data_IF_463885102994
#
_entry.id   IF_463885102994
#
_cell.length_a   1.000
_cell.length_b   1.000
_cell.length_c   1.000
_cell.angle_alpha   90.00
_cell.angle_beta   90.00
_cell.angle_gamma   90.00
#
_symmetry.space_group_name_H-M   'P 1'
#
loop_
_entity.id
_entity.type
_entity.pdbx_description
1 polymer ?
#
# COMPACT_ATOMS: atom_id res chain seq x y z
N UNK A 1 4.65 -5.66 -2.73
CA UNK A 1 3.82 -6.33 -3.96
C UNK A 1 3.02 -5.59 -5.39
N UNK A 2 2.45 -4.68 -4.44
CA UNK A 2 1.88 -3.94 -6.31
C UNK A 2 2.94 -2.84 -6.52
N UNK A 3 4.15 -2.41 -5.27
CA UNK A 3 5.27 -1.66 -6.32
C UNK A 3 5.96 -2.56 -7.35
N UNK A 4 6.28 -3.95 -6.89
CA UNK A 4 6.95 -4.89 -7.55
C UNK A 4 6.86 -5.52 -8.99
N UNK A 5 5.36 -5.91 -8.63
CA UNK A 5 4.76 -6.13 -10.26
C UNK A 5 3.43 -5.39 -10.28
N UNK A 6 3.91 -4.17 -10.70
CA UNK A 6 2.46 -3.04 -11.70
C UNK A 6 1.59 -4.23 -12.37
N UNK A 7 0.25 -3.27 -11.87
CA UNK A 7 -1.05 -4.25 -12.72
C UNK A 7 -1.66 -3.26 -12.42
N UNK A 8 -3.02 -3.48 -13.53
CA UNK A 8 -4.09 -2.55 -13.53
C UNK A 8 -4.87 -3.15 -12.28
N UNK A 9 -4.76 -4.51 -12.31
CA UNK A 9 -5.86 -5.20 -10.90
C UNK A 9 -5.01 -4.73 -9.18
N UNK A 10 -3.80 -4.69 -9.47
CA UNK A 10 -3.39 -4.05 -8.29
C UNK A 10 -3.43 -2.31 -8.09
N UNK A 11 -4.11 -1.82 -8.72
CA UNK A 11 -4.95 -0.32 -8.68
C UNK A 11 -5.91 -0.14 -7.54
N UNK A 12 -6.78 -1.15 -7.67
CA UNK A 12 -7.82 -1.27 -6.52
C UNK A 12 -7.29 -1.47 -5.14
N UNK A 13 -6.24 -2.12 -5.00
CA UNK A 13 -6.28 -2.86 -3.78
C UNK A 13 -5.16 -1.35 -3.20
N UNK A 14 -4.16 -0.55 -3.93
CA UNK A 14 -3.47 0.20 -3.47
C UNK A 14 -4.96 1.68 -2.80
N UNK A 15 -5.68 1.86 -3.84
CA UNK A 15 -6.80 2.57 -3.37
C UNK A 15 -7.69 2.77 -2.56
N UNK A 16 -7.77 1.19 -1.96
CA UNK A 16 -8.36 0.66 -0.75
C UNK A 16 -7.72 0.49 0.34
N UNK A 17 -6.02 0.12 0.24
CA UNK A 17 -5.08 0.11 1.61
C UNK A 17 -4.63 1.95 1.83
N UNK A 18 -4.68 2.85 0.57
CA UNK A 18 -4.77 4.37 0.56
C UNK A 18 -5.38 4.49 1.38
N UNK A 19 -6.87 4.34 1.22
CA UNK A 19 -8.14 4.29 1.96
C UNK A 19 -8.21 4.15 3.59
N UNK A 20 -7.78 2.71 3.87
CA UNK A 20 -7.88 1.95 4.75
C UNK A 20 -7.00 3.06 5.65
N UNK A 21 -5.87 3.63 5.58
CA UNK A 21 -4.56 4.13 6.40
C UNK A 21 -5.62 5.41 6.85
N UNK A 22 -6.06 6.25 6.25
CA UNK A 22 -6.58 7.56 6.17
C UNK A 22 -8.06 7.75 6.63
N UNK A 23 -8.95 6.65 6.83
CA UNK A 23 -9.92 6.54 6.80
C UNK A 23 -10.04 5.89 8.58
N UNK A 24 -10.58 5.98 9.53
CA UNK A 24 -10.46 5.59 11.38
C UNK A 24 -10.61 3.91 11.22
N UNK A 25 -10.33 3.43 12.96
CA UNK A 25 -10.19 2.19 13.00
C UNK A 25 -10.90 1.12 12.15
N UNK A 26 -12.84 1.64 11.83
CA UNK A 26 -13.60 1.27 11.65
C UNK A 26 -13.75 0.34 10.08
N UNK A 27 -13.00 1.29 9.34
CA UNK A 27 -12.64 1.61 8.23
C UNK A 27 -11.83 0.90 7.73
N UNK A 28 -10.74 1.14 8.60
CA UNK A 28 -9.61 0.31 8.68
C UNK A 28 -9.83 -1.49 8.42
N UNK A 29 -10.97 -2.14 9.26
CA UNK A 29 -11.25 -3.12 9.66
C UNK A 29 -11.82 -3.91 8.27
N UNK A 30 -13.09 -3.00 8.20
CA UNK A 30 -13.75 -3.40 6.88
C UNK A 30 -12.57 -2.91 6.03
N UNK A 31 -11.77 -2.66 5.12
CA UNK A 31 -11.20 -2.72 3.91
C UNK A 31 -10.19 -3.80 4.43
N UNK A 32 -9.79 -3.98 5.39
CA UNK A 32 -8.96 -5.58 5.73
C UNK A 32 -9.87 -6.54 5.33
N UNK A 33 -10.51 -6.92 5.71
CA UNK A 33 -11.33 -8.02 4.73
C UNK A 33 -11.96 -7.67 3.85
N UNK A 34 -12.01 -6.77 3.27
CA UNK A 34 -12.26 -6.54 1.73
C UNK A 34 -11.01 -6.77 1.18
N UNK A 35 -9.82 -6.34 1.51
CA UNK A 35 -8.48 -6.84 0.60
C UNK A 35 -8.15 -7.90 1.24
N UNK A 36 -8.09 -8.80 2.08
CA UNK A 36 -8.08 -10.18 2.11
C UNK A 36 -8.84 -11.67 1.16
N UNK A 37 -10.07 -10.76 1.01
CA UNK A 37 -10.85 -11.32 0.04
C UNK A 37 -10.47 -11.03 -1.17
N UNK A 38 -10.52 -10.02 -1.75
CA UNK A 38 -9.28 -9.58 -3.47
C UNK A 38 -8.34 -9.96 -3.49
N UNK A 39 -7.44 -10.44 -2.69
CA UNK A 39 -6.07 -11.31 -2.54
C UNK A 39 -6.54 -12.57 -2.79
N UNK A 40 -7.13 -13.26 -1.86
CA UNK A 40 -7.54 -14.44 -2.94
C UNK A 40 -7.96 -14.71 -3.98
N UNK A 41 -8.85 -13.84 -4.09
CA UNK A 41 -9.72 -14.07 -5.48
C UNK A 41 -8.45 -13.53 -7.01
N UNK A 42 -7.54 -12.45 -6.43
CA UNK A 42 -6.63 -12.33 -7.53
C UNK A 42 -5.58 -14.10 -7.44
N UNK A 43 -5.43 -14.14 -6.65
CA UNK A 43 -4.54 -15.23 -6.02
C UNK A 43 -5.31 -16.55 -7.29
N UNK A 44 -6.49 -16.90 -6.71
CA UNK A 44 -7.19 -17.56 -7.78
C UNK A 44 -7.19 -17.46 -9.27
N UNK A 45 -7.73 -16.52 -9.60
CA UNK A 45 -7.43 -15.89 -11.06
C UNK A 45 -5.89 -16.12 -11.14
N UNK A 46 -5.05 -16.28 -10.58
CA UNK A 46 -3.87 -15.94 -11.59
C UNK A 46 -3.42 -17.23 -11.81
N UNK A 47 -4.26 -18.31 -10.90
CA UNK A 47 -3.95 -19.93 -11.04
C UNK A 47 -5.07 -20.62 -12.01
N UNK A 48 -6.38 -20.20 -12.18
CA UNK A 48 -7.41 -20.48 -13.22
C UNK A 48 -6.17 -20.27 -14.90
N UNK A 49 -5.60 -19.21 -14.56
CA UNK A 49 -5.16 -18.57 -15.97
C UNK A 49 -3.82 -19.44 -16.20
N UNK A 50 -3.56 -20.17 -15.60
CA UNK A 50 -2.45 -21.40 -15.70
C UNK A 50 -2.88 -22.68 -17.02
N UNK A 51 -3.98 -22.61 -16.96
CA UNK A 51 -4.49 -23.23 -18.01
C UNK A 51 -4.75 -23.48 -19.47
N UNK A 52 -3.98 -24.04 -19.75
CA UNK A 52 -4.05 -24.45 -21.60
C UNK A 52 -4.94 -24.14 -22.14
N UNK A 53 -6.29 -24.21 -22.05
CA UNK A 53 -6.93 -23.33 -22.44
C UNK A 53 -7.02 -21.95 -22.49
N UNK A 54 -6.75 -21.16 -21.58
CA UNK A 54 -5.74 -19.63 -22.00
C UNK A 54 -4.43 -19.53 -22.59
N UNK A 55 -4.74 -18.99 -24.16
CA UNK A 55 -3.72 -18.97 -24.87
C UNK A 55 -3.03 -17.81 -24.64
N UNK A 56 -2.01 -16.94 -24.23
CA UNK A 56 -0.94 -16.11 -24.07
C UNK A 56 -1.59 -15.36 -25.25
N UNK A 57 -1.03 -15.56 -26.47
CA UNK A 57 -0.54 -15.43 -27.67
C UNK A 57 -1.81 -14.56 -28.33
N UNK A 58 -3.36 -14.99 -28.32
CA UNK A 58 -4.04 -14.95 -28.05
C UNK A 58 -4.29 -12.89 -27.79
N UNK A 59 -4.05 -12.53 -26.58
CA UNK A 59 -3.68 -11.46 -26.43
C UNK A 59 -2.96 -10.59 -26.45
N UNK A 60 -1.95 -10.67 -27.31
CA UNK A 60 -1.06 -10.34 -28.45
C UNK A 60 -1.99 -9.07 -29.26
N UNK A 61 -1.34 -7.41 -29.04
CA UNK A 61 -1.93 -6.54 -29.69
C UNK A 61 -0.83 -6.15 -30.74
N UNK A 62 -0.94 -6.03 -31.48
CA UNK A 62 -0.25 -5.42 -32.67
C UNK A 62 -0.06 -4.29 -33.09
N UNK A 63 0.17 -2.71 -32.49
CA UNK A 63 -0.05 -1.49 -33.20
C UNK A 63 0.40 -1.36 -34.44
N UNK A 64 0.19 -2.07 -35.69
CA UNK A 64 1.25 -1.41 -36.66
C UNK A 64 1.07 -0.49 -37.45
N UNK A 65 -0.28 0.12 -37.69
CA UNK A 65 -0.78 1.42 -38.10
C UNK A 65 -0.72 2.73 -37.85
N UNK A 66 0.19 2.98 -36.97
CA UNK A 66 0.98 4.70 -36.61
C UNK A 66 1.49 5.16 -36.81
N UNK A 67 1.82 5.54 -38.14
CA UNK A 67 2.98 5.86 -39.02
C UNK A 67 3.58 7.48 -38.38
N UNK A 68 3.33 7.55 -36.69
CA UNK A 68 3.82 8.58 -36.51
C UNK A 68 4.46 8.59 -35.31
N UNK A 69 4.71 7.02 -34.69
CA UNK A 69 6.01 7.19 -33.86
C UNK A 69 6.36 6.10 -33.81
N UNK A 70 8.34 6.25 -33.95
CA UNK A 70 8.88 4.94 -33.90
C UNK A 70 8.48 3.80 -32.97
N UNK A 71 8.22 2.77 -32.56
CA UNK A 71 8.20 1.94 -31.56
C UNK A 71 9.56 1.96 -30.79
N UNK A 72 9.70 1.67 -29.77
CA UNK A 72 10.31 1.26 -29.19
C UNK A 72 11.20 -0.34 -29.87
N UNK A 73 12.05 -0.67 -29.88
CA UNK A 73 12.83 -1.79 -30.46
C UNK A 73 13.15 -2.61 -29.21
N UNK A 74 11.35 -3.48 -28.50
CA UNK A 74 11.70 -4.37 -27.30
C UNK A 74 10.69 -5.52 -28.18
N UNK A 75 11.66 -6.68 -28.23
CA UNK A 75 11.35 -7.93 -28.47
C UNK A 75 9.86 -8.97 -28.10
N UNK A 76 9.21 -8.23 -27.66
CA UNK A 76 7.73 -8.61 -26.69
C UNK A 76 6.80 -7.78 -27.53
N UNK A 77 5.90 -8.76 -28.16
CA UNK A 77 4.60 -7.70 -28.08
C UNK A 77 3.59 -7.73 -27.21
N UNK A 78 3.15 -6.35 -26.91
CA UNK A 78 2.13 -5.32 -26.22
C UNK A 78 0.93 -6.80 -25.82
N UNK A 79 1.05 -6.83 -24.26
CA UNK A 79 -0.02 -8.03 -24.67
C UNK A 79 -1.14 -7.34 -23.06
N UNK A 80 -2.56 -7.17 -23.65
CA UNK A 80 -3.57 -6.96 -22.72
C UNK A 80 -3.34 -7.61 -21.46
N UNK A 81 -3.17 -8.84 -21.22
CA UNK A 81 -3.39 -10.01 -20.53
C UNK A 81 -2.05 -9.26 -19.48
N UNK A 82 -0.84 -8.92 -19.54
CA UNK A 82 0.21 -8.50 -19.19
C UNK A 82 -0.16 -7.69 -18.58
N UNK A 83 -0.64 -6.46 -19.02
CA UNK A 83 -1.51 -5.40 -18.71
C UNK A 83 -2.17 -5.31 -17.57
N UNK A 84 -3.16 -5.61 -17.35
CA UNK A 84 -4.18 -6.43 -16.63
C UNK A 84 -3.42 -7.27 -15.39
N UNK A 85 -1.89 -7.75 -15.39
CA UNK A 85 -1.68 -8.61 -14.28
C UNK A 85 -1.55 -10.12 -14.46
N UNK A 86 -1.48 -10.65 -15.38
CA UNK A 86 -1.91 -11.84 -15.97
C UNK A 86 -1.03 -12.19 -16.75
N UNK A 87 0.06 -13.42 -16.05
CA UNK A 87 0.76 -13.69 -17.31
C UNK A 87 0.98 -15.32 -16.92
N UNK A 88 1.31 -16.01 -17.95
CA UNK A 88 1.67 -17.55 -17.71
C UNK A 88 3.15 -17.89 -17.61
N UNK A 89 3.64 -19.07 -16.56
CA UNK A 89 4.76 -19.45 -16.38
C UNK A 89 5.69 -19.86 -17.68
N UNK A 90 7.11 -19.35 -17.32
CA UNK A 90 7.75 -19.37 -18.52
C UNK A 90 9.05 -19.57 -17.90
N UNK A 91 10.43 -20.20 -18.76
CA UNK A 91 11.39 -20.37 -18.41
C UNK A 91 12.17 -19.86 -17.34
N UNK A 92 11.96 -18.31 -17.04
CA UNK A 92 12.37 -17.11 -16.65
C UNK A 92 11.59 -17.34 -15.41
N UNK A 93 10.64 -17.11 -15.25
CA UNK A 93 9.18 -17.01 -14.44
C UNK A 93 8.34 -17.87 -13.61
N UNK A 94 9.25 -18.89 -13.05
CA UNK A 94 8.30 -19.69 -12.41
C UNK A 94 7.03 -19.54 -11.48
N UNK A 95 6.48 -20.32 -11.36
CA UNK A 95 4.67 -19.87 -10.45
C UNK A 95 4.77 -19.64 -8.98
N UNK A 96 5.68 -19.61 -8.46
CA UNK A 96 6.01 -19.85 -6.92
C UNK A 96 7.08 -17.85 -6.95
N UNK A 97 7.22 -17.69 -8.02
CA UNK A 97 7.95 -16.37 -8.38
C UNK A 97 6.71 -15.14 -8.84
N UNK A 98 5.98 -16.17 -9.52
CA UNK A 98 4.36 -15.09 -10.07
C UNK A 98 3.54 -15.10 -8.01
N UNK A 99 3.66 -15.87 -7.51
CA UNK A 99 2.24 -16.09 -6.72
C UNK A 99 3.54 -15.38 -5.23
N UNK A 100 4.53 -15.27 -4.78
CA UNK A 100 5.60 -14.94 -3.71
C UNK A 100 4.33 -14.00 -2.84
N UNK A 101 4.39 -12.80 -3.43
CA UNK A 101 3.47 -11.34 -3.03
C UNK A 101 2.40 -11.90 -2.62
N UNK A 102 1.24 -12.65 -3.54
CA UNK A 102 0.24 -12.84 -2.37
C UNK A 102 -0.02 -13.72 -1.61
N UNK A 103 0.72 -14.95 -1.77
CA UNK A 103 1.27 -16.31 -0.63
C UNK A 103 2.07 -15.04 0.71
N UNK A 104 2.61 -14.55 0.47
CA UNK A 104 3.43 -13.86 1.59
C UNK A 104 2.69 -12.87 2.25
N UNK A 105 1.36 -11.87 1.74
CA UNK A 105 0.45 -11.19 1.82
C UNK A 105 -0.83 -12.53 3.30
N UNK A 106 -1.09 -13.26 2.60
CA UNK A 106 -2.04 -14.22 3.15
C UNK A 106 -1.41 -14.96 4.09
N UNK A 107 -0.36 -15.31 4.13
CA UNK A 107 0.31 -15.52 5.85
C UNK A 107 0.56 -14.67 6.41
N UNK A 108 0.85 -13.43 6.51
CA UNK A 108 1.08 -12.37 7.49
C UNK A 108 -0.51 -11.87 7.77
N UNK A 109 -1.31 -12.07 6.54
CA UNK A 109 -2.98 -11.84 7.05
C UNK A 109 -3.49 -12.99 7.87
N UNK A 110 -3.09 -14.45 7.93
CA UNK A 110 -3.45 -15.25 8.75
C UNK A 110 -2.79 -15.20 10.14
N UNK A 111 -1.53 -14.84 10.05
CA UNK A 111 -0.69 -14.93 11.16
C UNK A 111 -0.88 -13.58 12.01
N UNK A 112 -2.03 -12.26 11.76
CA UNK A 112 -2.50 -11.45 12.33
C UNK A 112 -3.60 -11.86 12.75
N UNK A 113 -4.58 -12.74 12.37
CA UNK A 113 -5.31 -13.39 12.97
C UNK A 113 -5.29 -14.33 13.81
N UNK A 114 -4.29 -14.85 13.60
CA UNK A 114 -3.85 -15.96 14.94
C UNK A 114 -3.58 -15.48 16.03
N UNK A 115 -2.64 -14.00 15.81
CA UNK A 115 -2.43 -13.42 17.20
C UNK A 115 -3.81 -12.86 17.71
N UNK A 116 -4.67 -12.00 17.29
CA UNK A 116 -5.66 -11.48 17.36
C UNK A 116 -6.53 -12.57 18.18
N UNK A 117 -7.24 -13.79 17.64
CA UNK A 117 -7.62 -14.57 18.37
C UNK A 117 -7.25 -15.13 19.68
N UNK A 118 -5.99 -15.62 19.70
CA UNK A 118 -5.09 -15.89 20.35
C UNK A 118 -4.89 -14.93 21.98
N UNK A 119 -4.79 -13.55 21.77
CA UNK A 119 -5.25 -12.01 22.44
C UNK A 119 -6.35 -12.59 22.74
N UNK A 120 -7.41 -12.44 21.93
CA UNK A 120 -8.85 -12.14 22.43
C UNK A 120 -9.63 -13.58 23.34
N UNK A 121 -9.13 -14.86 22.97
CA UNK A 121 -9.25 -16.09 24.12
C UNK A 121 -8.29 -16.17 25.36
N UNK A 122 -7.07 -15.60 25.16
CA UNK A 122 -6.51 -15.55 26.45
C UNK A 122 -6.75 -14.54 27.39
N UNK A 123 -7.39 -13.16 26.97
CA UNK A 123 -8.13 -12.19 27.93
C UNK A 123 -9.30 -12.78 28.84
N UNK A 124 -10.20 -13.25 27.85
CA UNK A 124 -11.71 -14.51 28.22
C UNK A 124 -11.02 -15.04 28.81
N UNK A 125 -9.90 -15.68 29.25
CA UNK A 125 -9.57 -16.72 30.16
C UNK A 125 -9.29 -16.05 31.20
N UNK A 126 -8.67 -15.03 31.17
CA UNK A 126 -7.97 -14.29 32.51
C UNK A 126 -9.11 -12.77 33.20
N UNK A 127 -10.63 -13.02 31.99
CA UNK A 127 -11.58 -12.14 32.98
C UNK A 127 -11.37 -11.09 32.58
N UNK A 128 -10.49 -10.38 31.37
CA UNK A 128 -10.38 -9.07 31.14
C UNK A 128 -11.32 -8.56 29.73
N UNK A 129 -11.24 -7.70 29.56
CA UNK A 129 -12.02 -7.05 28.79
C UNK A 129 -11.42 -7.09 27.22
N UNK A 130 -12.35 -7.65 26.07
CA UNK A 130 -12.32 -8.01 25.15
C UNK A 130 -11.54 -7.44 24.04
N UNK A 131 -11.91 -5.77 24.29
CA UNK A 131 -11.33 -4.96 23.29
C UNK A 131 -9.94 -4.89 23.41
N UNK A 132 -8.79 -4.76 22.16
CA UNK A 132 -7.80 -4.51 22.02
C UNK A 132 -7.24 -3.15 23.16
N UNK A 133 -6.02 -3.55 24.01
CA UNK A 133 -5.54 -2.42 25.03
C UNK A 133 -4.70 -1.35 24.11
N UNK A 134 -5.33 -0.21 24.25
CA UNK A 134 -4.56 0.46 23.54
C UNK A 134 -2.90 0.77 23.67
N UNK A 135 -2.59 0.94 24.75
CA UNK A 135 -1.04 1.15 25.04
C UNK A 135 -0.43 -0.84 25.67
N UNK A 136 0.86 -0.90 25.15
CA UNK A 136 1.57 -1.93 25.54
C UNK A 136 1.56 -2.31 27.06
N UNK A 137 2.39 -1.16 27.59
CA UNK A 137 3.00 -0.99 28.63
C UNK A 137 1.93 -0.33 30.00
N UNK A 138 0.70 -0.71 30.52
CA UNK A 138 -0.22 -0.31 30.98
C UNK A 138 -0.03 0.46 32.36
N UNK A 139 1.30 -0.20 33.07
CA UNK A 139 1.53 0.35 34.56
C UNK A 139 2.77 1.63 34.29
N UNK A 140 3.30 2.52 32.92
CA UNK A 140 3.88 2.97 33.04
C UNK A 140 2.86 4.73 32.46
N UNK A 141 2.98 5.77 33.37
CA UNK A 141 2.46 6.73 33.14
C UNK A 141 3.72 7.95 33.22
N UNK A 142 3.58 9.26 32.92
CA UNK A 142 3.91 9.84 32.34
C UNK A 142 5.01 10.59 33.67
N UNK A 143 4.49 10.51 34.94
CA UNK A 143 5.34 10.53 36.39
C UNK A 143 6.57 9.37 36.25
N UNK A 144 6.47 8.41 36.03
CA UNK A 144 7.88 7.25 36.09
C UNK A 144 8.74 7.92 34.83
N UNK A 145 8.51 8.56 33.98
CA UNK A 145 9.27 8.92 32.86
C UNK A 145 10.65 9.58 33.38
N UNK A 146 10.65 10.18 34.08
CA UNK A 146 11.67 11.10 35.11
C UNK A 146 12.82 10.15 35.53
N UNK A 147 12.10 8.66 36.42
CA UNK A 147 12.76 7.99 37.34
C UNK A 147 14.22 7.27 36.85
N UNK A 148 13.93 6.38 35.59
CA UNK A 148 14.59 5.70 34.81
C UNK A 148 14.86 5.21 33.46
N UNK A 149 15.86 5.48 32.72
CA UNK A 149 16.24 5.32 31.10
C UNK A 149 15.34 4.25 30.52
N UNK A 150 15.31 3.14 31.33
CA UNK A 150 13.88 1.79 30.77
C UNK A 150 12.35 2.52 31.10
N UNK A 151 11.91 3.24 32.12
CA UNK A 151 10.57 3.80 32.45
C UNK A 151 10.34 4.97 30.89
N UNK A 152 12.05 5.82 30.52
CA UNK A 152 11.55 6.78 29.39
C UNK A 152 11.18 5.71 28.54
N UNK A 153 11.72 4.92 28.09
CA UNK A 153 11.88 3.82 26.78
C UNK A 153 10.53 3.52 26.62
N UNK A 154 10.13 2.64 27.82
CA UNK A 154 8.59 2.28 28.06
C UNK A 154 7.55 3.05 27.44
N UNK A 155 7.77 4.39 28.17
CA UNK A 155 6.74 5.62 27.66
C UNK A 155 6.95 5.84 25.91
N UNK A 156 8.20 5.80 25.41
CA UNK A 156 7.84 6.04 24.18
C UNK A 156 7.58 5.30 23.34
N UNK A 157 7.29 4.03 23.57
CA UNK A 157 6.89 2.72 23.15
C UNK A 157 5.50 2.66 23.19
N UNK A 158 4.71 3.26 24.16
CA UNK A 158 3.43 3.43 24.18
C UNK A 158 2.68 5.22 23.49
N UNK A 159 3.58 6.70 23.61
CA UNK A 159 3.06 7.32 23.66
C UNK A 159 4.20 8.06 22.45
N UNK A 160 5.08 7.19 21.80
CA UNK A 160 6.29 8.19 20.91
C UNK A 160 5.55 8.70 19.91
N UNK A 161 4.89 8.04 19.10
CA UNK A 161 3.89 8.28 18.00
C UNK A 161 2.79 9.79 18.27
N UNK A 162 1.86 9.25 19.55
CA UNK A 162 1.78 10.63 20.00
C UNK A 162 2.14 12.23 20.03
N UNK A 163 3.62 12.06 20.91
CA UNK A 163 4.28 13.10 20.97
C UNK A 163 4.74 13.76 19.87
N UNK A 164 5.54 12.88 18.97
CA UNK A 164 6.63 13.54 18.13
C UNK A 164 5.67 13.36 16.77
N UNK A 165 4.24 12.64 16.59
CA UNK A 165 3.74 11.88 15.34
C UNK A 165 3.86 13.45 14.12
N UNK A 166 4.08 14.88 14.22
CA UNK A 166 3.84 15.89 13.12
C UNK A 166 5.08 15.87 12.98
N UNK A 167 6.15 15.63 13.96
CA UNK A 167 7.76 15.58 13.31
C UNK A 167 7.83 14.43 12.46
N UNK A 168 7.72 13.35 13.02
CA UNK A 168 7.91 11.99 12.30
C UNK A 168 7.53 12.00 10.80
N UNK A 169 6.32 13.12 10.58
CA UNK A 169 5.83 13.09 9.57
C UNK A 169 6.19 13.84 8.89
N UNK A 170 6.82 14.74 8.86
CA UNK A 170 7.68 16.25 8.26
C UNK A 170 8.72 15.42 7.72
N UNK A 171 9.63 14.61 9.01
CA UNK A 171 11.27 14.32 8.47
C UNK A 171 10.44 13.22 7.35
N UNK A 172 9.78 12.55 7.33
CA UNK A 172 9.42 11.42 6.75
C UNK A 172 8.79 12.05 4.85
N UNK A 173 8.11 13.31 4.83
CA UNK A 173 7.80 14.13 3.98
C UNK A 173 9.26 14.47 3.23
N UNK A 174 9.83 15.23 4.35
CA UNK A 174 11.53 15.50 3.37
C UNK A 174 12.34 14.77 2.89
N UNK A 175 12.34 13.21 3.70
CA UNK A 175 13.07 12.02 2.57
C UNK A 175 12.18 11.67 1.74
N UNK A 176 11.02 11.28 1.89
CA UNK A 176 9.96 11.14 0.18
C UNK A 176 10.37 12.08 -0.64
N UNK A 177 10.85 13.70 -0.91
CA UNK A 177 10.88 14.57 -1.36
C UNK A 177 12.67 14.82 -1.70
N UNK A 178 13.69 14.15 -0.79
CA UNK A 178 15.14 13.71 -1.06
C UNK A 178 15.04 12.57 -1.67
N UNK A 179 14.37 11.49 -1.84
CA UNK A 179 14.13 10.24 -2.57
C UNK A 179 14.14 10.29 -4.26
N UNK A 180 12.73 11.46 -4.61
CA UNK A 180 12.03 11.49 -5.59
C UNK A 180 12.21 12.97 -6.26
N UNK A 181 12.70 12.92 -7.69
CA UNK A 181 12.86 14.21 -8.33
C UNK A 181 11.96 14.23 -9.78
N UNK A 182 10.75 14.65 -8.90
CA UNK A 182 9.67 14.77 -9.89
C UNK A 182 8.53 15.31 -9.79
N UNK A 183 8.07 16.10 -10.47
CA UNK A 183 6.62 16.92 -10.45
C UNK A 183 6.10 17.03 -9.21
N UNK A 184 5.96 15.59 -8.58
CA UNK A 184 4.97 15.12 -7.19
C UNK A 184 5.86 15.63 -5.50
N UNK A 185 7.48 15.58 -5.85
CA UNK A 185 8.34 16.43 -5.09
C UNK A 185 7.84 17.69 -4.70
N UNK A 186 7.94 18.71 -5.58
CA UNK A 186 7.24 19.96 -5.40
C UNK A 186 6.03 20.39 -5.13
N UNK A 187 4.94 19.57 -5.48
CA UNK A 187 4.15 19.49 -4.72
C UNK A 187 3.97 19.06 -3.08
N UNK A 188 4.83 17.89 -2.88
CA UNK A 188 5.27 17.79 -1.34
C UNK A 188 5.87 18.75 -0.79
N UNK A 189 6.87 19.47 -1.99
CA UNK A 189 7.69 20.42 -0.59
C UNK A 189 6.55 21.59 -0.71
N UNK A 190 5.67 21.86 -1.52
CA UNK A 190 4.80 23.08 -1.36
C UNK A 190 3.99 22.57 0.04
N UNK A 191 3.16 21.38 0.52
CA UNK A 191 2.63 20.76 1.74
C UNK A 191 3.39 21.11 2.71
N UNK A 192 4.80 20.65 2.55
CA UNK A 192 6.00 20.92 3.61
C UNK A 192 6.06 22.18 4.41
N UNK A 193 6.34 22.73 3.04
CA UNK A 193 6.50 24.83 3.87
C UNK A 193 5.26 25.05 4.64
N UNK A 194 4.06 24.44 3.81
CA UNK A 194 2.43 25.42 4.55
C UNK A 194 2.31 24.45 5.90
N UNK A 195 3.17 23.15 6.08
CA UNK A 195 2.79 22.71 7.50
C UNK A 195 3.42 22.49 8.16
N UNK A 196 4.93 23.22 8.05
CA UNK A 196 6.12 23.55 8.68
C UNK A 196 5.58 25.15 9.29
N UNK A 197 5.12 26.17 8.69
CA UNK A 197 4.77 27.57 9.10
C UNK A 197 3.42 27.70 9.69
N UNK A 198 2.91 26.68 10.15
CA UNK A 198 1.90 26.93 10.85
C UNK A 198 1.34 26.05 12.22
N UNK A 199 1.22 27.22 12.73
CA UNK A 199 0.84 26.57 14.50
C UNK A 199 0.28 25.12 14.41
N UNK A 200 0.62 24.38 15.30
CA UNK A 200 -0.19 22.97 15.96
C UNK A 200 -2.01 23.03 15.50
N UNK A 201 -2.11 23.80 16.50
CA UNK A 201 -3.76 24.56 16.07
C UNK A 201 -4.46 24.29 15.16
N UNK A 202 -3.70 24.90 13.92
CA UNK A 202 -3.79 24.94 12.74
C UNK A 202 -3.79 23.90 11.80
N UNK A 203 -2.09 23.44 12.02
CA UNK A 203 -2.33 21.86 11.40
C UNK A 203 -2.57 20.91 11.56
N UNK A 204 -3.63 20.72 12.93
CA UNK A 204 -4.50 19.53 13.23
C UNK A 204 -5.67 19.91 11.91
N UNK A 205 -6.37 21.23 11.89
CA UNK A 205 -7.83 21.61 10.98
C UNK A 205 -7.01 21.51 9.33
N UNK A 206 -5.46 21.50 9.07
CA UNK A 206 -5.20 21.44 7.52
C UNK A 206 -4.91 20.27 7.77
N UNK A 207 -5.17 19.07 8.39
CA UNK A 207 -4.13 18.21 8.46
C UNK A 207 -4.96 17.10 7.31
N UNK A 208 -6.29 16.91 7.40
CA UNK A 208 -7.42 16.68 6.61
C UNK A 208 -7.43 16.97 5.31
N UNK A 209 -6.90 18.14 4.91
CA UNK A 209 -6.59 18.35 3.57
C UNK A 209 -5.34 18.03 3.02
N UNK A 210 -4.23 17.70 3.55
CA UNK A 210 -3.05 17.02 3.53
C UNK A 210 -3.09 15.53 3.56
N UNK A 211 -3.82 14.99 3.81
CA UNK A 211 -4.35 13.51 3.91
C UNK A 211 -5.30 13.54 2.50
N UNK A 212 -6.23 14.43 2.56
CA UNK A 212 -7.10 13.74 1.13
C UNK A 212 -6.28 14.04 -0.16
N UNK A 213 -5.07 14.89 -0.31
CA UNK A 213 -4.32 15.08 -1.56
C UNK A 213 -3.08 14.01 -1.42
N UNK A 214 -2.79 13.41 -0.41
CA UNK A 214 -2.01 11.99 0.06
C UNK A 214 -3.02 10.59 -0.66
N UNK A 215 -4.18 10.56 -0.66
CA UNK A 215 -5.22 9.44 -0.76
C UNK A 215 -5.44 10.03 -2.10
N UNK A 216 -5.33 10.86 -3.01
CA UNK A 216 -5.69 11.44 -3.95
C UNK A 216 -4.16 10.98 -5.11
N UNK A 217 -3.35 11.38 -4.99
CA UNK A 217 -1.64 11.61 -5.15
C UNK A 217 -1.57 10.13 -5.28
N UNK A 218 -1.43 8.94 -4.49
CA UNK A 218 -0.75 7.94 -4.28
C UNK A 218 -1.40 6.71 -5.37
N UNK A 219 -3.11 7.17 -5.86
CA UNK A 219 -3.86 6.13 -6.84
C UNK A 219 -3.53 7.03 -7.99
N UNK A 220 -2.88 7.99 -8.16
CA UNK A 220 -2.73 8.90 -9.38
C UNK A 220 -1.26 8.64 -10.03
N UNK A 221 -0.31 8.39 -9.14
CA UNK A 221 0.96 7.87 -9.22
C UNK A 221 1.11 6.91 -9.89
N UNK A 222 0.45 5.83 -9.11
CA UNK A 222 0.13 4.66 -9.26
C UNK A 222 -0.56 4.14 -10.85
N UNK A 223 -1.22 4.99 -10.99
CA UNK A 223 -1.85 4.57 -12.46
C UNK A 223 -1.10 5.40 -13.84
N UNK A 224 -0.58 5.97 -13.35
CA UNK A 224 0.86 6.31 -14.41
C UNK A 224 1.38 5.57 -14.57
N UNK A 225 1.97 4.73 -13.35
CA UNK A 225 3.02 3.44 -13.16
C UNK A 225 2.32 2.55 -14.17
N UNK A 226 1.23 2.21 -14.12
CA UNK A 226 0.55 0.95 -14.95
C UNK A 226 0.02 1.65 -16.42
N UNK A 227 0.40 2.46 -16.92
CA UNK A 227 -0.16 2.90 -18.18
C UNK A 227 -1.42 3.03 -18.68
N UNK A 228 -1.14 3.47 -19.92
CA UNK A 228 -3.05 2.97 -20.93
C UNK A 228 -2.45 1.08 -21.23
N UNK A 229 -3.91 0.71 -21.12
CA UNK A 229 -4.04 -0.49 -21.27
C UNK A 229 -3.36 -0.62 -23.16
N UNK A 230 -2.62 -1.52 -23.44
CA UNK A 230 -2.05 -1.85 -25.06
C UNK A 230 -2.74 -1.70 -26.43
N UNK A 231 -4.21 -2.37 -26.25
CA UNK A 231 -5.01 -2.78 -26.85
C UNK A 231 -5.80 -1.08 -27.57
N UNK A 232 -5.21 0.33 -27.16
CA UNK A 232 -5.60 1.57 -27.35
C UNK A 232 -4.91 1.84 -28.52
N UNK A 233 -3.72 1.47 -28.84
CA UNK A 233 -2.92 2.03 -29.59
C UNK A 233 -2.28 3.78 -29.69
N UNK A 234 -2.85 4.24 -28.99
CA UNK A 234 -3.02 5.40 -28.60
C UNK A 234 -1.35 5.84 -28.18
N UNK A 235 -0.51 6.14 -28.53
CA UNK A 235 0.76 6.55 -28.33
C UNK A 235 0.69 7.24 -26.67
N UNK A 236 2.02 6.62 -25.97
CA UNK A 236 2.26 6.73 -24.51
C UNK A 236 2.49 8.28 -24.23
N UNK A 237 1.45 8.65 -23.07
CA UNK A 237 1.83 10.31 -22.61
C UNK A 237 2.80 10.36 -21.80
#
# INVERSE_FOLDING_TARGET
>A
MCVYDVCALHLLLVVLVVAAMSFGRNVLMVVTHIVSVLISLLLLTNMIYQIDFFKHDEYNVNCTDTHLVPSPPEERPLNDADWVGLQKTSKSRTLPDLLKGYIGLIVLATILAVVDIRQMYRRHMDGACLMRPTVIFPQIQRVHTDDNIKSCLMFLFNYGFYKFGVEVSLVMTVILIGSRMDVYAVLYGLWLCILFALKRETIARVWGFFQLFIIIVIPIQYAMAVGLPPGLCIGEL
#
